data_IF_548032855363
#
_entry.id   IF_548032855363
#
_cell.length_a   1.000
_cell.length_b   1.000
_cell.length_c   1.000
_cell.angle_alpha   90.00
_cell.angle_beta   90.00
_cell.angle_gamma   90.00
#
_symmetry.space_group_name_H-M   'P 1'
#
loop_
_entity.id
_entity.type
_entity.pdbx_description
1 polymer ?
#
# COMPACT_ATOMS: atom_id res chain seq x y z
N UNK A 1 -31.87 16.28 -61.23
CA UNK A 1 -31.64 15.61 -60.75
C UNK A 1 -30.30 16.26 -59.55
N UNK A 2 -30.85 15.99 -58.10
CA UNK A 2 -29.69 16.58 -57.11
C UNK A 2 -28.94 15.64 -56.55
N UNK A 3 -27.82 15.19 -56.96
CA UNK A 3 -27.04 14.20 -56.17
C UNK A 3 -26.72 14.66 -54.84
N UNK A 4 -27.39 14.28 -53.85
CA UNK A 4 -26.65 14.77 -52.09
C UNK A 4 -25.60 13.83 -52.12
N UNK A 5 -24.76 14.17 -51.60
CA UNK A 5 -23.39 13.24 -51.40
C UNK A 5 -23.25 13.57 -49.43
N UNK A 6 -24.37 12.40 -49.28
CA UNK A 6 -23.99 11.99 -47.33
C UNK A 6 -22.35 11.91 -47.02
N UNK A 7 -21.87 12.60 -46.21
CA UNK A 7 -20.46 12.10 -46.19
C UNK A 7 -20.55 11.78 -44.66
N UNK A 8 -20.66 10.38 -44.34
CA UNK A 8 -20.50 9.70 -43.42
C UNK A 8 -18.95 10.14 -42.92
N UNK A 9 -18.69 10.84 -41.16
CA UNK A 9 -17.68 11.45 -40.54
C UNK A 9 -17.69 9.99 -39.41
N UNK A 10 -16.83 9.31 -39.62
CA UNK A 10 -16.62 8.13 -38.40
C UNK A 10 -16.13 8.59 -38.08
N UNK A 11 -16.31 8.94 -36.32
CA UNK A 11 -15.50 9.82 -35.11
C UNK A 11 -14.91 8.20 -34.50
N UNK A 12 -13.73 7.69 -35.08
CA UNK A 12 -12.66 7.20 -34.37
C UNK A 12 -12.18 7.78 -32.62
N UNK A 13 -13.10 7.05 -31.97
CA UNK A 13 -12.97 7.17 -30.33
C UNK A 13 -11.64 6.48 -30.30
N UNK A 14 -10.30 7.35 -30.16
CA UNK A 14 -8.99 6.87 -29.02
C UNK A 14 -9.36 6.75 -28.45
N UNK A 15 -9.50 5.81 -27.45
CA UNK A 15 -9.70 5.04 -25.70
C UNK A 15 -7.54 5.38 -25.82
N UNK A 16 -7.64 6.51 -25.43
CA UNK A 16 -6.18 6.15 -24.53
C UNK A 16 -5.88 5.30 -23.51
N UNK A 17 -5.63 4.49 -24.17
CA UNK A 17 -4.79 3.53 -22.84
C UNK A 17 -3.80 4.12 -21.73
N UNK A 18 -4.11 4.33 -21.00
CA UNK A 18 -3.12 5.19 -20.42
C UNK A 18 -1.94 4.32 -19.81
N UNK A 19 -0.81 3.74 -20.19
CA UNK A 19 -0.05 2.91 -20.02
C UNK A 19 0.82 3.42 -18.37
N UNK A 20 0.09 2.46 -17.51
CA UNK A 20 0.73 3.10 -15.91
C UNK A 20 2.35 2.64 -16.01
N UNK A 21 3.05 3.80 -15.22
CA UNK A 21 4.35 3.12 -15.60
C UNK A 21 4.45 2.20 -14.30
N UNK A 22 4.98 0.91 -14.25
CA UNK A 22 5.01 0.11 -13.68
C UNK A 22 5.64 0.52 -11.95
N UNK A 23 4.87 0.91 -10.71
CA UNK A 23 5.06 1.09 -9.80
C UNK A 23 4.13 0.38 -9.08
N UNK A 24 4.96 0.32 -7.44
CA UNK A 24 4.68 0.12 -6.14
C UNK A 24 4.16 0.96 -5.30
N UNK A 25 3.45 2.15 -6.00
CA UNK A 25 2.57 3.30 -5.10
C UNK A 25 1.66 2.36 -4.85
N UNK A 26 0.53 1.83 -5.63
CA UNK A 26 -0.61 1.64 -5.30
C UNK A 26 -0.53 0.64 -4.24
N UNK A 27 0.54 -0.78 -4.24
CA UNK A 27 0.89 -1.05 -2.50
C UNK A 27 1.18 -0.21 -1.66
N UNK A 28 1.89 0.47 -1.62
CA UNK A 28 2.30 1.68 -0.47
C UNK A 28 1.15 2.32 0.38
N UNK A 29 -0.04 2.75 -1.23
CA UNK A 29 -1.28 3.60 -1.20
C UNK A 29 -2.36 2.94 0.08
N UNK A 30 -2.42 1.43 0.09
CA UNK A 30 -3.30 0.58 0.71
C UNK A 30 -2.72 0.31 1.61
N UNK A 31 -1.48 0.23 2.10
CA UNK A 31 -1.07 0.25 3.03
C UNK A 31 -1.06 0.96 4.00
N UNK A 32 -0.82 2.35 3.58
CA UNK A 32 -1.14 3.43 4.22
C UNK A 32 -2.98 3.91 4.61
N UNK A 33 -3.57 3.38 3.81
CA UNK A 33 -5.19 3.83 4.26
C UNK A 33 -5.17 2.29 5.45
N UNK A 34 -4.55 1.41 5.54
CA UNK A 34 -5.20 0.56 6.41
C UNK A 34 -4.41 0.45 7.77
N UNK A 35 -3.04 1.32 7.95
CA UNK A 35 -2.51 2.15 8.82
C UNK A 35 -3.20 3.01 9.57
N UNK A 36 -4.02 3.96 8.44
CA UNK A 36 -4.93 4.82 9.35
C UNK A 36 -6.02 4.42 9.43
N UNK A 37 -6.46 3.35 8.90
CA UNK A 37 -7.58 2.65 9.84
C UNK A 37 -7.14 2.26 11.43
N UNK A 38 -6.26 1.38 11.49
CA UNK A 38 -5.78 0.96 12.58
C UNK A 38 -6.00 1.86 13.19
N UNK A 39 -5.12 3.34 13.57
CA UNK A 39 -5.18 4.46 14.17
C UNK A 39 -6.28 5.34 14.83
N UNK A 40 -7.21 4.85 13.95
CA UNK A 40 -8.83 5.28 14.26
C UNK A 40 -9.51 3.81 14.70
N UNK A 41 -8.77 2.61 15.37
CA UNK A 41 -9.48 1.23 15.50
C UNK A 41 -10.62 1.34 14.63
N UNK A 42 -10.49 1.12 13.71
CA UNK A 42 -11.55 0.44 13.02
C UNK A 42 -11.28 -0.83 12.03
N UNK A 43 -11.24 -2.06 12.59
CA UNK A 43 -11.55 -2.87 11.98
C UNK A 43 -12.02 -3.66 10.96
N UNK A 44 -13.15 -3.01 10.91
CA UNK A 44 -14.10 -3.02 9.05
C UNK A 44 -13.07 -2.05 8.02
N UNK A 45 -12.33 -1.30 7.78
CA UNK A 45 -11.93 -0.37 7.35
C UNK A 45 -10.56 -1.22 7.37
N UNK A 46 -9.62 -1.46 8.43
CA UNK A 46 -8.46 -2.34 8.21
C UNK A 46 -8.51 -3.44 7.36
N UNK A 47 -9.93 -4.49 7.54
CA UNK A 47 -9.86 -5.32 6.32
C UNK A 47 -10.49 -5.10 4.84
N UNK A 48 -11.04 -3.95 4.23
CA UNK A 48 -11.38 -3.52 3.38
C UNK A 48 -10.07 -3.13 2.71
N UNK A 49 -9.15 -2.38 3.61
CA UNK A 49 -8.00 -2.11 3.04
C UNK A 49 -6.79 -2.64 3.23
N UNK A 50 -6.95 -4.13 3.41
CA UNK A 50 -6.19 -5.51 3.50
C UNK A 50 -6.21 -5.81 2.00
N UNK A 51 -7.86 -6.04 2.02
CA UNK A 51 -8.20 -6.56 0.69
C UNK A 51 -7.95 -5.75 -0.79
N UNK A 52 -8.01 -4.33 -0.28
CA UNK A 52 -7.73 -3.55 -1.54
C UNK A 52 -5.72 -3.86 -1.59
N UNK A 53 -5.26 -4.25 -0.65
CA UNK A 53 -3.29 -3.99 -0.53
C UNK A 53 -3.20 -5.71 -1.38
N UNK A 54 -4.33 -6.62 -0.97
CA UNK A 54 -4.06 -7.75 -2.06
C UNK A 54 -3.75 -7.73 -3.57
N UNK A 55 -5.04 -6.87 -3.86
CA UNK A 55 -5.39 -6.41 -4.91
C UNK A 55 -3.88 -6.57 -6.28
N UNK A 56 -3.80 -4.96 -5.36
CA UNK A 56 -2.43 -4.26 -5.46
C UNK A 56 -1.54 -4.95 -5.77
N UNK A 57 -0.64 -5.99 -4.92
CA UNK A 57 0.25 -6.79 -4.78
C UNK A 57 -0.04 -7.37 -5.97
N UNK A 58 -1.22 -8.17 -6.48
CA UNK A 58 -1.45 -9.00 -7.41
C UNK A 58 -1.56 -8.38 -8.86
N UNK A 59 -1.39 -6.87 -8.98
CA UNK A 59 -1.75 -6.17 -10.28
C UNK A 59 -0.41 -5.92 -10.48
N UNK A 60 0.34 -5.65 -9.40
CA UNK A 60 1.70 -5.42 -9.63
C UNK A 60 2.24 -6.35 -10.80
N UNK A 61 2.54 -5.36 -11.94
CA UNK A 61 3.77 -6.16 -12.63
C UNK A 61 5.35 -6.12 -12.44
N UNK A 62 5.69 -7.03 -12.05
CA UNK A 62 7.01 -7.51 -11.13
C UNK A 62 8.35 -7.56 -12.34
N UNK A 63 8.04 -7.89 -13.51
CA UNK A 63 8.61 -7.74 -14.65
C UNK A 63 9.25 -6.45 -15.26
N UNK A 64 8.57 -5.96 -14.83
CA UNK A 64 8.41 -3.96 -15.37
C UNK A 64 9.32 -3.10 -14.07
N UNK A 65 9.39 -3.74 -13.44
CA UNK A 65 10.00 -3.23 -11.99
C UNK A 65 11.43 -2.66 -11.96
N UNK A 66 11.69 -2.20 -11.51
CA UNK A 66 13.58 -1.75 -11.58
C UNK A 66 14.18 -2.98 -10.93
N UNK A 67 15.46 -3.39 -11.49
CA UNK A 67 15.89 -4.71 -10.94
C UNK A 67 15.69 -4.96 -9.31
N UNK A 68 16.48 -4.10 -8.67
CA UNK A 68 16.51 -3.63 -6.70
C UNK A 68 14.84 -3.93 -6.24
N UNK A 69 14.40 -3.41 -7.13
CA UNK A 69 12.58 -3.54 -6.51
C UNK A 69 12.33 -4.51 -7.11
N UNK A 70 12.16 -5.17 -8.55
CA UNK A 70 11.57 -6.01 -8.67
C UNK A 70 12.29 -7.21 -7.49
N UNK A 71 13.70 -7.58 -7.11
CA UNK A 71 13.93 -8.67 -6.13
C UNK A 71 13.33 -8.23 -4.81
N UNK A 72 13.40 -7.13 -4.50
CA UNK A 72 12.94 -7.02 -3.07
C UNK A 72 11.16 -7.54 -2.64
N UNK A 73 10.70 -6.81 -3.93
CA UNK A 73 9.36 -6.83 -4.36
C UNK A 73 8.58 -8.94 -4.50
N UNK A 74 9.53 -9.62 -4.67
CA UNK A 74 9.70 -10.84 -5.26
C UNK A 74 9.51 -11.62 -4.14
N UNK A 75 10.91 -11.43 -3.01
CA UNK A 75 11.35 -11.92 -2.17
C UNK A 75 10.10 -11.40 -0.43
N UNK A 76 9.31 -10.79 -1.13
CA UNK A 76 8.25 -10.18 0.39
C UNK A 76 6.98 -10.22 -0.01
N UNK A 77 6.29 -10.47 -1.56
CA UNK A 77 5.33 -11.02 -2.17
C UNK A 77 4.33 -11.84 -1.20
N UNK A 78 5.04 -13.17 -1.01
CA UNK A 78 3.69 -14.08 -0.58
C UNK A 78 3.83 -13.95 0.79
N UNK A 79 4.92 -13.27 1.65
CA UNK A 79 4.56 -12.87 2.70
C UNK A 79 3.63 -12.03 3.38
N UNK A 80 3.72 -10.88 2.47
CA UNK A 80 2.68 -9.60 2.43
C UNK A 80 1.57 -10.28 2.03
N UNK A 81 1.19 -11.08 1.28
CA UNK A 81 -0.66 -11.88 0.92
C UNK A 81 -0.75 -12.04 1.74
N UNK A 82 0.20 -13.37 2.68
CA UNK A 82 -0.71 -14.34 3.83
C UNK A 82 -0.05 -12.91 4.94
N UNK A 83 -0.08 -12.33 4.96
CA UNK A 83 -0.32 -11.52 6.67
C UNK A 83 -1.39 -10.38 6.09
N UNK A 84 -1.60 -10.08 4.73
CA UNK A 84 -2.82 -9.18 4.88
C UNK A 84 -3.92 -10.45 4.70
N UNK A 85 -3.99 -11.54 3.91
CA UNK A 85 -5.05 -12.34 4.48
C UNK A 85 -5.34 -12.70 5.91
N UNK A 86 -4.64 -12.80 6.66
CA UNK A 86 -4.69 -12.97 8.44
C UNK A 86 -4.91 -11.38 8.59
N UNK A 87 -4.97 -10.20 8.33
CA UNK A 87 -5.79 -9.40 8.13
C UNK A 87 -7.16 -9.09 8.09
N UNK A 88 -7.37 -9.82 7.07
CA UNK A 88 -9.12 -9.43 6.01
C UNK A 88 -9.62 -10.81 7.24
N UNK A 89 -9.06 -12.01 7.30
CA UNK A 89 -9.70 -12.79 8.24
C UNK A 89 -10.61 -12.71 9.79
N UNK A 90 -9.18 -11.63 10.46
CA UNK A 90 -9.69 -11.34 11.41
C UNK A 90 -10.46 -9.79 12.04
N UNK A 91 -11.58 -10.23 12.71
CA UNK A 91 -12.60 -9.24 13.28
C UNK A 91 -12.17 -8.88 13.85
N UNK A 92 -11.19 -8.66 15.10
CA UNK A 92 -10.58 -8.55 16.15
C UNK A 92 -9.22 -7.71 16.10
N UNK A 93 -9.96 -6.04 16.24
CA UNK A 93 -8.84 -5.37 16.02
C UNK A 93 -7.29 -5.47 16.46
N UNK A 94 -7.08 -5.89 17.52
CA UNK A 94 -5.68 -6.68 17.61
C UNK A 94 -4.85 -7.82 17.35
N UNK A 95 -6.06 -8.65 17.06
CA UNK A 95 -5.16 -9.49 15.96
C UNK A 95 -5.02 -8.82 14.67
N UNK A 96 -5.96 -8.21 13.95
CA UNK A 96 -4.91 -7.39 12.67
C UNK A 96 -3.79 -6.45 13.25
N UNK A 97 -3.72 -6.01 14.12
CA UNK A 97 -2.34 -5.36 14.79
C UNK A 97 -1.38 -6.21 14.77
N UNK A 98 -1.59 -7.26 15.13
CA UNK A 98 -0.29 -8.04 15.66
C UNK A 98 0.04 -8.65 14.07
N UNK A 99 -0.87 -9.20 13.38
CA UNK A 99 -0.59 -9.31 11.62
C UNK A 99 0.05 -8.70 10.91
N UNK A 100 -0.42 -6.88 11.27
CA UNK A 100 0.16 -5.75 10.62
C UNK A 100 1.85 -5.63 10.94
N UNK A 101 1.96 -5.95 12.65
CA UNK A 101 3.44 -5.69 12.69
C UNK A 101 4.38 -5.96 12.04
N UNK A 102 4.34 -7.60 11.74
CA UNK A 102 5.21 -8.24 10.27
C UNK A 102 5.08 -7.60 9.17
N UNK A 103 4.02 -7.38 8.88
CA UNK A 103 3.40 -7.09 7.44
C UNK A 103 4.26 -5.42 7.23
N UNK A 104 4.19 -4.65 8.26
CA UNK A 104 5.20 -3.59 7.89
C UNK A 104 6.75 -3.50 7.74
N UNK A 105 7.25 -4.54 8.93
CA UNK A 105 8.47 -4.96 8.31
C UNK A 105 9.23 -5.46 6.94
N UNK A 106 8.09 -6.37 6.31
CA UNK A 106 8.29 -6.49 4.71
C UNK A 106 7.83 -5.55 3.68
N UNK A 107 6.92 -4.61 4.29
CA UNK A 107 6.51 -3.45 3.25
C UNK A 107 8.22 -2.11 3.70
N UNK A 108 8.24 -2.35 4.63
CA UNK A 108 9.73 -1.49 4.87
C UNK A 108 10.44 -1.83 3.76
N UNK A 109 11.39 -3.05 3.09
CA UNK A 109 11.96 -3.73 2.74
C UNK A 109 11.85 -3.49 1.36
N UNK A 110 10.89 -3.21 0.90
CA UNK A 110 10.27 -3.12 -0.47
C UNK A 110 10.42 -1.69 -0.44
N UNK A 111 9.76 -0.66 0.08
CA UNK A 111 9.70 0.82 0.22
C UNK A 111 11.50 1.26 -0.14
N UNK A 112 12.04 0.75 0.85
CA UNK A 112 13.66 1.17 1.24
C UNK A 112 14.30 1.26 -0.14
N UNK A 113 13.72 0.05 -1.33
CA UNK A 113 14.64 -0.48 -2.59
C UNK A 113 14.30 0.35 -3.81
N UNK A 114 12.72 0.62 -3.71
CA UNK A 114 12.02 1.33 -4.52
C UNK A 114 12.65 2.55 -5.10
N UNK A 115 12.40 2.70 -6.64
CA UNK A 115 13.21 4.22 -6.80
C UNK A 115 11.91 4.65 -7.20
N UNK A 116 10.66 4.05 -7.70
CA UNK A 116 9.12 4.46 -7.89
C UNK A 116 8.73 5.62 -6.92
N UNK A 117 9.19 5.09 -5.59
CA UNK A 117 8.51 6.24 -4.49
C UNK A 117 9.44 7.70 -4.03
N UNK A 118 8.97 8.29 -4.71
CA UNK A 118 9.60 9.54 -4.65
C UNK A 118 9.11 10.51 -3.25
N UNK A 119 7.88 10.21 -2.64
CA UNK A 119 8.02 11.33 -1.57
C UNK A 119 8.70 10.29 -0.73
N UNK A 120 8.89 11.54 0.62
CA UNK A 120 9.26 10.73 1.91
C UNK A 120 8.57 9.79 2.47
N UNK A 121 9.22 9.06 3.20
CA UNK A 121 8.53 7.69 3.82
C UNK A 121 9.20 7.78 5.19
N UNK A 122 8.69 7.56 6.22
CA UNK A 122 9.56 7.40 7.36
C UNK A 122 8.86 5.81 8.03
N UNK A 123 9.85 5.51 8.64
CA UNK A 123 10.00 3.76 9.31
C UNK A 123 9.83 4.30 10.92
N UNK A 124 8.65 4.00 11.49
CA UNK A 124 8.45 4.81 12.78
C UNK A 124 8.27 3.72 13.99
N UNK A 125 8.71 3.88 15.03
CA UNK A 125 9.18 2.52 15.91
C UNK A 125 8.27 3.04 17.14
N UNK A 126 7.05 1.92 17.68
CA UNK A 126 6.99 2.00 19.44
C UNK A 126 7.41 0.82 20.12
N UNK A 127 7.93 1.70 21.31
CA UNK A 127 8.99 0.85 22.18
C UNK A 127 7.88 -0.19 22.94
N UNK A 128 6.61 0.30 23.35
CA UNK A 128 5.73 -0.50 24.14
C UNK A 128 5.37 -1.88 23.64
N UNK A 129 5.00 -1.70 22.10
CA UNK A 129 4.70 -2.31 20.91
C UNK A 129 5.85 -3.53 20.51
N UNK A 130 7.19 -3.31 20.85
CA UNK A 130 8.42 -3.15 20.18
C UNK A 130 8.20 -4.02 18.62
N UNK A 131 7.25 -3.12 17.87
CA UNK A 131 7.06 -3.06 16.62
C UNK A 131 7.35 -1.61 15.90
N UNK A 132 7.17 -2.07 13.96
CA UNK A 132 7.79 -0.71 13.55
C UNK A 132 6.23 -0.56 12.12
N UNK A 133 6.11 0.79 11.53
CA UNK A 133 5.43 0.90 10.77
C UNK A 133 5.84 1.91 9.53
N UNK A 134 5.07 1.77 8.93
CA UNK A 134 5.99 3.42 7.78
C UNK A 134 4.56 4.36 7.92
N UNK A 135 4.75 5.44 7.14
CA UNK A 135 3.87 6.55 7.50
C UNK A 135 4.56 7.63 5.99
N UNK A 136 3.62 8.26 5.57
CA UNK A 136 4.28 9.31 5.08
C UNK A 136 4.51 10.86 5.84
N UNK A 137 3.98 11.05 6.97
CA UNK A 137 3.94 12.55 7.50
C UNK A 137 5.17 11.79 9.54
N UNK A 138 5.63 12.32 9.37
CA UNK A 138 7.01 12.63 10.32
C UNK A 138 6.19 12.24 11.95
N UNK A 139 5.40 13.41 11.75
CA UNK A 139 4.24 13.16 13.12
C UNK A 139 3.71 12.07 13.82
N UNK A 140 3.64 11.34 14.54
CA UNK A 140 3.90 10.19 15.62
C UNK A 140 2.00 9.52 15.57
N UNK A 141 2.06 8.52 14.66
CA UNK A 141 -0.07 8.35 14.86
C UNK A 141 0.37 6.89 15.03
N UNK A 142 0.56 6.60 15.79
CA UNK A 142 0.76 4.80 16.48
C UNK A 142 -0.34 3.87 15.80
N UNK A 143 -0.49 3.03 15.19
CA UNK A 143 -1.49 2.35 14.49
C UNK A 143 -1.49 1.08 15.87
N UNK A 144 -0.42 0.70 16.48
CA UNK A 144 -1.04 -0.29 17.53
C UNK A 144 -1.75 -0.02 18.85
N UNK A 145 -2.02 1.46 19.35
CA UNK A 145 -2.84 1.89 20.65
C UNK A 145 -3.65 2.51 19.94
N UNK A 146 -3.89 3.23 18.64
CA UNK A 146 -4.58 4.63 18.64
C UNK A 146 -4.85 5.41 18.90
N UNK A 147 -5.90 5.77 19.54
CA UNK A 147 -6.50 6.78 20.63
C UNK A 147 -5.54 6.91 21.75
N UNK A 148 -5.45 5.53 22.46
CA UNK A 148 -4.99 5.24 23.62
C UNK A 148 -3.50 5.59 23.99
N UNK A 149 -2.66 5.74 23.04
CA UNK A 149 -1.20 6.02 22.98
C UNK A 149 -1.15 6.78 21.86
N UNK A 150 -1.75 7.58 21.14
CA UNK A 150 -1.46 7.91 19.55
C UNK A 150 0.00 8.54 19.31
N UNK A 151 0.53 9.53 20.06
CA UNK A 151 1.55 9.77 20.18
C UNK A 151 2.97 8.99 20.27
N UNK A 152 2.91 7.97 20.81
CA UNK A 152 3.76 6.88 21.39
C UNK A 152 4.22 6.34 20.44
N UNK A 153 5.88 6.63 19.96
CA UNK A 153 6.93 6.25 19.15
C UNK A 153 8.02 7.40 18.49
N UNK A 154 9.00 6.81 18.00
CA UNK A 154 9.51 7.81 17.01
C UNK A 154 9.80 7.09 15.85
N UNK A 155 10.77 8.55 15.16
CA UNK A 155 11.31 8.25 13.79
C UNK A 155 12.49 7.36 14.13
N UNK A 156 12.46 5.97 13.38
CA UNK A 156 13.65 5.12 13.45
C UNK A 156 14.59 5.26 12.20
N UNK A 157 13.81 5.22 11.00
CA UNK A 157 14.81 5.28 9.73
C UNK A 157 13.71 6.45 8.38
N UNK A 158 14.24 6.69 7.59
CA UNK A 158 13.68 7.19 6.64
C UNK A 158 14.20 7.25 5.33
N UNK A 159 13.11 7.19 4.38
CA UNK A 159 13.65 7.12 2.86
C UNK A 159 13.22 8.54 2.37
#
# INVERSE_FOLDING_TARGET
MRIIHTILFTLLLVTGVSAQTPDVQPVLASYLKMKDALVKSDAVKTAEYATELIAAINSTDVTALKPKESKSFRAEKENLLKLSDKIVAAKDIEKQRSAFAPLSVSMWKIVKTSESISSKVYYQYCPMKKSYWISTEENIKNPYYGSKMLTCGNVSDKK
#
